data_IF_144589625843
#
_entry.id   IF_144589625843
#
_cell.length_a   1.000
_cell.length_b   1.000
_cell.length_c   1.000
_cell.angle_alpha   90.00
_cell.angle_beta   90.00
_cell.angle_gamma   90.00
#
_symmetry.space_group_name_H-M   'P 1'
#
loop_
_entity.id
_entity.type
_entity.pdbx_description
1 polymer ?
#
# COMPACT_ATOMS: atom_id res chain seq x y z
N UNK A 1 -19.49 15.59 15.12
CA UNK A 1 -18.22 14.77 15.35
C UNK A 1 -18.70 13.37 15.33
N UNK A 2 -18.20 12.72 14.08
CA UNK A 2 -18.27 11.34 14.62
C UNK A 2 -16.89 10.70 14.97
N UNK A 3 -16.81 10.42 16.11
CA UNK A 3 -15.79 9.76 17.11
C UNK A 3 -15.98 8.50 16.52
N UNK A 4 -14.93 7.88 15.42
CA UNK A 4 -14.81 7.12 14.96
C UNK A 4 -13.93 5.65 16.29
N UNK A 5 -14.82 4.90 16.69
CA UNK A 5 -14.42 4.22 17.53
C UNK A 5 -13.93 2.51 17.52
N UNK A 6 -12.73 1.85 17.81
CA UNK A 6 -12.00 0.37 17.17
C UNK A 6 -11.67 0.08 18.56
N UNK A 7 -12.22 -1.33 18.24
CA UNK A 7 -11.45 -2.23 19.55
C UNK A 7 -10.02 -2.19 18.99
N UNK A 8 -9.12 -2.50 20.44
CA UNK A 8 -7.96 -2.32 19.89
C UNK A 8 -7.71 -3.71 18.56
N UNK A 9 -8.40 -4.67 18.82
CA UNK A 9 -8.29 -5.66 17.49
C UNK A 9 -8.74 -5.48 16.29
N UNK A 10 -9.52 -4.41 16.62
CA UNK A 10 -10.45 -4.23 15.03
C UNK A 10 -9.33 -3.55 14.19
N UNK A 11 -8.36 -2.38 15.73
CA UNK A 11 -7.42 -1.39 14.81
C UNK A 11 -6.30 -2.08 14.56
N UNK A 12 -5.69 -3.33 15.33
CA UNK A 12 -4.66 -4.28 14.77
C UNK A 12 -5.10 -4.65 13.70
N UNK A 13 -6.37 -5.28 13.02
CA UNK A 13 -6.21 -5.71 11.95
C UNK A 13 -6.90 -4.65 10.86
N UNK A 14 -7.28 -3.64 10.90
CA UNK A 14 -7.19 -2.30 10.24
C UNK A 14 -5.77 -1.66 9.87
N UNK A 15 -4.87 -1.78 10.59
CA UNK A 15 -3.53 -1.93 10.80
C UNK A 15 -2.28 -2.49 9.64
N UNK A 16 -3.04 -3.83 9.37
CA UNK A 16 -2.66 -4.77 8.42
C UNK A 16 -3.18 -4.88 7.15
N UNK A 17 -4.43 -3.92 6.90
CA UNK A 17 -5.04 -3.78 5.96
C UNK A 17 -6.16 -5.50 5.37
N UNK A 18 -5.82 -5.83 6.71
CA UNK A 18 -6.92 -7.24 6.69
C UNK A 18 -8.78 -6.76 7.23
N UNK A 19 -9.27 -7.22 6.85
CA UNK A 19 -11.03 -7.25 7.12
C UNK A 19 -11.00 -7.68 8.95
N UNK A 20 -11.11 -6.80 9.85
CA UNK A 20 -11.32 -7.49 11.23
C UNK A 20 -12.51 -8.48 11.05
N UNK A 21 -13.50 -8.80 9.96
CA UNK A 21 -14.46 -9.93 10.42
C UNK A 21 -13.50 -11.05 10.20
N UNK A 22 -12.40 -10.70 9.08
CA UNK A 22 -11.74 -12.35 9.12
C UNK A 22 -10.85 -12.75 10.01
N UNK A 23 -10.87 -11.99 11.00
CA UNK A 23 -9.88 -12.28 12.22
C UNK A 23 -10.86 -13.07 13.07
N UNK A 24 -10.56 -14.39 13.23
CA UNK A 24 -11.12 -15.09 14.11
C UNK A 24 -10.55 -15.60 15.31
N UNK A 25 -11.22 -15.09 16.70
CA UNK A 25 -10.30 -15.09 17.95
C UNK A 25 -10.08 -16.58 18.26
N UNK A 26 -10.44 -17.46 17.81
CA UNK A 26 -10.47 -19.10 17.65
C UNK A 26 -9.21 -19.96 16.35
N UNK A 27 -9.03 -18.76 15.41
CA UNK A 27 -7.81 -19.29 14.39
C UNK A 27 -6.60 -18.91 14.89
N UNK A 28 -5.70 -20.16 14.83
CA UNK A 28 -4.36 -20.28 15.58
C UNK A 28 -3.28 -19.77 14.54
N UNK A 29 -4.16 -19.16 13.84
CA UNK A 29 -3.13 -18.72 12.51
C UNK A 29 -2.80 -17.58 12.06
N UNK A 30 -3.01 -16.07 12.77
CA UNK A 30 -3.14 -15.18 12.87
C UNK A 30 -1.73 -14.37 12.28
N UNK A 31 -1.85 -13.65 11.24
CA UNK A 31 -0.38 -13.27 10.83
C UNK A 31 0.31 -12.66 11.69
N UNK A 32 1.34 -12.89 12.33
CA UNK A 32 2.68 -12.94 13.22
C UNK A 32 3.00 -11.09 13.10
N UNK A 33 2.39 -10.38 12.31
CA UNK A 33 2.32 -8.91 11.63
C UNK A 33 1.11 -8.40 12.85
N UNK A 34 -0.05 -9.38 12.81
CA UNK A 34 -1.08 -8.70 13.70
C UNK A 34 -0.69 -8.87 14.69
N UNK A 35 -0.31 -10.02 15.56
CA UNK A 35 -0.06 -10.23 17.01
C UNK A 35 1.08 -9.33 17.75
N UNK A 36 1.74 -8.62 16.41
CA UNK A 36 3.21 -7.93 16.92
C UNK A 36 2.27 -6.45 16.63
N UNK A 37 0.88 -5.65 15.86
CA UNK A 37 0.68 -4.37 16.29
C UNK A 37 -0.60 -4.77 17.32
N UNK A 38 -1.26 -5.84 17.45
CA UNK A 38 -2.15 -6.10 18.91
C UNK A 38 -1.33 -5.73 20.09
N UNK A 39 0.02 -6.24 20.24
CA UNK A 39 1.31 -6.21 21.52
C UNK A 39 1.60 -4.67 21.59
N UNK A 40 1.70 -3.85 20.58
CA UNK A 40 1.96 -2.94 20.07
C UNK A 40 1.24 -1.55 20.93
N UNK A 41 -0.13 -1.59 20.17
CA UNK A 41 -1.33 -1.45 20.73
C UNK A 41 -1.88 -1.53 22.12
N UNK A 42 -1.91 -2.65 23.15
CA UNK A 42 -2.14 -3.02 24.26
C UNK A 42 -0.72 -2.66 25.15
N UNK A 43 0.67 -2.68 24.75
CA UNK A 43 1.51 -1.60 25.32
C UNK A 43 1.48 -0.26 25.30
N UNK A 44 0.95 0.47 24.35
CA UNK A 44 0.72 1.70 24.48
C UNK A 44 -0.55 1.66 25.83
N UNK A 45 -1.62 1.09 25.50
CA UNK A 45 -2.26 1.23 26.34
C UNK A 45 -1.60 1.43 28.06
N UNK A 46 -0.95 -0.23 28.50
CA UNK A 46 -0.56 0.16 29.95
C UNK A 46 0.32 0.96 29.48
N UNK A 47 1.40 1.31 28.93
CA UNK A 47 1.99 2.41 29.11
C UNK A 47 1.67 4.02 29.55
N UNK A 48 0.24 3.59 29.41
CA UNK A 48 -0.40 5.16 28.81
C UNK A 48 -0.28 6.24 28.09
N UNK A 49 0.62 5.66 27.07
CA UNK A 49 0.89 6.22 25.54
C UNK A 49 -0.08 6.51 24.57
N UNK A 50 -0.89 5.39 24.70
CA UNK A 50 -2.33 5.16 24.27
C UNK A 50 -4.10 5.41 24.75
N UNK A 51 -4.30 6.21 24.87
CA UNK A 51 -5.85 6.47 25.19
C UNK A 51 -6.59 5.39 25.12
N UNK A 52 -6.90 4.50 25.93
CA UNK A 52 -8.10 3.81 25.36
C UNK A 52 -9.36 3.40 26.20
N UNK A 53 -10.99 3.77 26.22
CA UNK A 53 -11.89 3.40 26.95
C UNK A 53 -12.35 2.09 27.70
N UNK A 54 -11.42 1.68 28.57
CA UNK A 54 -11.29 0.26 29.25
C UNK A 54 -12.89 -0.10 30.28
N UNK A 55 -13.55 0.76 30.26
CA UNK A 55 -14.83 0.50 30.68
C UNK A 55 -15.83 -0.55 30.42
N UNK A 56 -15.57 -0.87 29.12
CA UNK A 56 -16.40 -1.90 28.55
C UNK A 56 -15.90 -3.20 28.32
N UNK A 57 -14.44 -3.20 28.82
CA UNK A 57 -13.65 -4.14 29.01
C UNK A 57 -13.06 -5.06 29.99
N UNK A 58 -13.96 -5.85 31.21
CA UNK A 58 -13.90 -6.39 32.36
C UNK A 58 -12.48 -7.07 32.55
N UNK A 59 -11.48 -7.55 31.25
CA UNK A 59 -10.60 -8.40 31.41
C UNK A 59 -8.96 -7.02 31.59
N UNK A 60 -9.32 -5.97 31.64
CA UNK A 60 -8.16 -4.86 31.17
C UNK A 60 -7.58 -4.78 32.61
N UNK A 61 -7.99 -5.51 33.73
CA UNK A 61 -7.29 -5.07 34.90
C UNK A 61 -6.27 -6.55 34.96
N UNK A 62 -6.27 -7.70 34.47
CA UNK A 62 -5.24 -8.50 33.84
C UNK A 62 -4.33 -8.54 32.77
N UNK A 63 -4.32 -7.09 32.16
CA UNK A 63 -3.62 -6.83 31.43
C UNK A 63 -4.23 -6.53 29.77
N UNK A 64 -4.89 -7.58 29.55
CA UNK A 64 -5.90 -8.06 28.45
C UNK A 64 -6.51 -6.51 27.70
N UNK A 65 -5.57 -6.43 26.61
CA UNK A 65 -6.66 -4.73 26.44
C UNK A 65 -7.64 -5.33 24.97
N UNK A 66 -7.31 -6.54 24.57
CA UNK A 66 -8.24 -6.64 22.91
C UNK A 66 -9.70 -5.94 22.92
N UNK A 67 -10.31 -6.11 23.59
CA UNK A 67 -11.43 -5.29 23.54
C UNK A 67 -11.49 -3.86 23.99
N UNK A 68 -10.94 -3.49 24.11
CA UNK A 68 -10.47 -2.03 24.51
C UNK A 68 -11.18 -1.09 23.37
N UNK A 69 -11.74 -0.10 23.88
CA UNK A 69 -12.11 0.93 22.90
C UNK A 69 -10.86 2.24 22.79
N UNK A 70 -10.48 2.64 21.63
CA UNK A 70 -9.70 3.35 21.11
C UNK A 70 -10.38 4.37 19.88
N UNK A 71 -9.98 5.46 20.40
CA UNK A 71 -10.57 6.42 19.27
C UNK A 71 -9.37 7.08 18.23
N UNK A 72 -9.83 7.17 17.19
CA UNK A 72 -9.13 7.13 15.76
C UNK A 72 -7.92 8.29 16.27
N UNK A 73 -8.51 9.67 16.38
CA UNK A 73 -7.48 10.51 16.89
C UNK A 73 -6.41 10.25 18.29
N UNK A 74 -6.43 9.78 18.77
CA UNK A 74 -5.75 8.90 19.75
C UNK A 74 -4.84 7.80 18.67
N UNK A 75 -5.28 7.02 18.13
CA UNK A 75 -4.31 6.07 17.35
C UNK A 75 -3.45 6.65 16.38
N UNK A 76 -4.30 8.20 15.90
CA UNK A 76 -3.34 9.17 14.74
C UNK A 76 -2.31 9.50 15.52
N UNK A 77 -2.64 10.12 17.09
CA UNK A 77 -1.59 10.45 17.43
C UNK A 77 0.05 9.89 18.43
N UNK A 78 -0.68 8.59 18.75
CA UNK A 78 0.01 7.27 18.75
C UNK A 78 1.08 7.07 17.93
N UNK A 79 0.83 6.70 16.21
CA UNK A 79 0.93 6.39 15.66
C UNK A 79 2.08 7.44 14.99
N UNK A 80 1.79 8.56 14.94
CA UNK A 80 2.65 10.19 14.90
C UNK A 80 4.23 9.89 15.52
N UNK A 81 3.45 10.04 17.19
CA UNK A 81 4.75 9.98 17.93
C UNK A 81 5.67 8.51 17.66
N UNK A 82 5.42 7.56 17.27
CA UNK A 82 5.44 6.20 16.71
C UNK A 82 6.95 6.28 15.55
N UNK A 83 5.74 7.36 14.48
CA UNK A 83 6.91 7.22 13.04
C UNK A 83 6.26 6.26 12.41
N UNK A 84 4.42 6.06 12.53
CA UNK A 84 4.03 4.75 11.84
C UNK A 84 3.11 4.82 11.31
N UNK A 85 2.64 4.71 10.24
CA UNK A 85 2.15 5.37 9.43
C UNK A 85 0.91 4.17 8.84
N UNK A 86 -0.01 3.66 9.66
CA UNK A 86 -1.03 3.19 8.45
C UNK A 86 -2.15 3.55 7.88
N UNK A 87 -2.32 2.72 6.62
CA UNK A 87 -2.74 3.43 5.45
C UNK A 87 -4.63 3.99 5.99
N UNK A 88 -5.24 2.95 6.84
CA UNK A 88 -6.25 3.05 7.67
C UNK A 88 -6.94 4.71 8.26
N UNK A 89 -5.15 5.26 9.16
CA UNK A 89 -5.16 6.76 9.70
C UNK A 89 -5.14 7.69 8.79
N UNK A 90 -4.14 7.21 7.81
CA UNK A 90 -3.42 8.26 7.35
C UNK A 90 -3.56 8.42 5.78
N UNK A 91 -4.52 8.11 5.57
CA UNK A 91 -5.38 7.73 4.46
C UNK A 91 -6.31 9.13 3.37
N UNK A 92 -4.98 9.95 3.67
CA UNK A 92 -5.73 11.35 2.78
C UNK A 92 -5.57 11.15 1.22
N UNK A 93 -5.00 10.32 0.72
CA UNK A 93 -4.33 10.19 -0.91
C UNK A 93 -4.84 8.77 -1.03
N UNK A 94 -6.03 8.46 -1.39
CA UNK A 94 -6.86 7.35 -1.91
C UNK A 94 -8.14 8.32 -3.18
N UNK A 95 -7.66 8.57 -4.01
CA UNK A 95 -7.90 8.51 -5.66
C UNK A 95 -8.71 6.76 -5.58
N UNK A 96 -9.52 6.57 -5.18
CA UNK A 96 -9.76 4.80 -5.81
C UNK A 96 -9.82 4.11 -4.69
N UNK A 97 -10.37 4.10 -3.90
CA UNK A 97 -11.28 2.80 -3.11
C UNK A 97 -12.31 2.37 -4.20
N UNK A 98 -12.37 0.90 -4.69
CA UNK A 98 -13.06 0.84 -5.42
C UNK A 98 -14.64 0.79 -5.31
N UNK A 99 -15.24 1.05 -6.30
CA UNK A 99 -16.89 1.03 -6.00
C UNK A 99 -16.94 0.92 -7.67
N UNK A 100 -17.53 -0.74 -7.84
CA UNK A 100 -18.53 -0.53 -9.46
C UNK A 100 -19.60 0.17 -9.19
N UNK A 101 -19.40 1.31 -9.76
CA UNK A 101 -20.87 1.84 -10.12
C UNK A 101 -20.42 2.88 -11.15
N UNK A 102 -21.29 2.47 -12.31
CA UNK A 102 -22.06 3.61 -13.63
C UNK A 102 -21.49 4.80 -13.72
N UNK A 103 -21.23 5.47 -14.69
CA UNK A 103 -20.64 6.89 -15.68
C UNK A 103 -22.48 7.68 -15.24
N UNK A 104 -21.90 9.31 -15.90
CA UNK A 104 -20.78 9.33 -16.62
C UNK A 104 -20.36 10.64 -16.37
N UNK A 105 -19.53 11.54 -17.48
CA UNK A 105 -18.72 12.65 -17.75
C UNK A 105 -19.28 13.85 -17.35
N UNK A 106 -18.90 14.49 -16.67
CA UNK A 106 -18.66 16.45 -16.83
C UNK A 106 -17.93 17.23 -15.27
N UNK A 107 -16.78 17.69 -15.44
CA UNK A 107 -16.08 18.90 -15.97
C UNK A 107 -14.99 19.03 -15.87
N UNK A 108 -14.89 20.13 -17.15
CA UNK A 108 -13.39 20.37 -17.38
C UNK A 108 -13.24 21.80 -16.89
N UNK A 109 -12.03 21.81 -16.00
CA UNK A 109 -11.45 22.87 -15.73
C UNK A 109 -10.12 23.06 -15.51
N UNK A 110 -9.65 23.79 -16.59
CA UNK A 110 -7.94 24.01 -16.37
C UNK A 110 -7.65 25.33 -14.81
N UNK A 111 -5.91 24.73 -14.59
CA UNK A 111 -4.92 25.96 -14.63
C UNK A 111 -3.98 25.71 -13.37
N UNK A 112 -2.77 25.64 -13.88
CA UNK A 112 -1.37 25.80 -13.11
C UNK A 112 -1.09 25.90 -11.21
N UNK A 113 0.19 25.10 -11.94
CA UNK A 113 1.67 25.84 -11.80
C UNK A 113 1.62 25.67 -9.90
N UNK A 114 2.30 24.76 -8.94
CA UNK A 114 3.09 25.04 -8.19
C UNK A 114 4.20 23.70 -8.02
N UNK A 115 4.98 23.01 -9.05
CA UNK A 115 5.99 22.41 -8.68
C UNK A 115 6.47 22.56 -7.10
N UNK A 116 6.27 21.49 -5.85
CA UNK A 116 6.75 21.30 -5.16
C UNK A 116 7.54 19.77 -5.06
N UNK A 117 8.76 20.12 -4.64
CA UNK A 117 9.92 19.20 -4.89
C UNK A 117 10.16 18.68 -3.82
N UNK A 118 9.21 17.06 -3.70
CA UNK A 118 9.21 15.49 -3.23
C UNK A 118 10.53 15.96 -1.82
N UNK A 119 10.92 15.90 -0.83
CA UNK A 119 11.68 15.68 -0.13
C UNK A 119 11.88 14.24 0.25
N UNK A 120 13.23 13.62 -0.23
CA UNK A 120 14.04 12.38 -0.37
C UNK A 120 13.29 11.41 0.51
N UNK A 121 12.87 10.21 0.29
CA UNK A 121 12.82 9.25 0.99
C UNK A 121 14.03 8.99 1.64
N UNK A 122 14.07 8.76 2.91
CA UNK A 122 15.34 8.51 3.98
C UNK A 122 15.27 7.62 4.22
N UNK A 123 15.48 6.14 3.12
CA UNK A 123 15.86 4.72 3.67
C UNK A 123 16.02 4.57 4.53
N UNK A 124 15.55 3.91 5.47
CA UNK A 124 16.41 3.09 6.70
C UNK A 124 16.53 1.72 6.44
N UNK A 125 18.40 1.83 6.58
CA UNK A 125 18.93 0.58 6.18
C UNK A 125 18.60 -0.45 5.17
N UNK A 126 18.84 -0.54 3.93
CA UNK A 126 18.88 -0.87 2.71
C UNK A 126 20.02 -0.42 1.93
N UNK A 127 20.57 -1.44 1.41
CA UNK A 127 21.31 -0.83 -0.24
C UNK A 127 20.57 -0.53 -0.89
N UNK A 128 20.47 0.95 -1.47
CA UNK A 128 19.52 2.03 -2.65
C UNK A 128 18.99 0.74 -3.29
N UNK A 129 17.75 0.45 -3.73
CA UNK A 129 17.54 -0.54 -5.01
C UNK A 129 18.39 0.54 -6.64
N UNK A 130 19.08 -0.38 -7.09
CA UNK A 130 20.23 0.22 -7.91
C UNK A 130 19.22 0.73 -8.87
N UNK A 131 17.81 0.49 -9.20
CA UNK A 131 17.25 0.65 -10.35
C UNK A 131 16.19 1.22 -10.26
N UNK A 132 15.51 1.80 -10.46
CA UNK A 132 14.00 2.04 -10.88
C UNK A 132 12.99 1.13 -11.35
N UNK A 133 12.57 0.16 -10.95
CA UNK A 133 11.75 -1.06 -11.21
C UNK A 133 10.48 -0.38 -11.63
N UNK A 134 10.35 0.03 -10.51
CA UNK A 134 8.19 0.73 -10.71
C UNK A 134 8.51 1.74 -11.75
N UNK A 135 8.80 2.61 -11.99
CA UNK A 135 9.21 3.48 -13.31
C UNK A 135 9.59 2.35 -14.43
N UNK A 136 9.64 1.73 -14.46
CA UNK A 136 9.48 0.58 -15.85
C UNK A 136 8.94 -0.38 -15.90
N UNK A 137 7.84 -0.36 -15.42
CA UNK A 137 6.46 -1.33 -15.11
C UNK A 137 5.61 -0.20 -15.58
N UNK A 138 5.49 1.44 -15.03
CA UNK A 138 4.49 2.49 -15.48
C UNK A 138 4.92 2.80 -16.88
N UNK A 139 6.25 2.30 -17.46
CA UNK A 139 6.37 2.99 -19.00
C UNK A 139 5.40 1.84 -19.93
N UNK A 140 5.39 0.54 -19.24
CA UNK A 140 5.43 -0.52 -20.41
C UNK A 140 3.92 -0.31 -20.47
N UNK A 141 3.06 0.35 -19.10
CA UNK A 141 1.75 0.49 -19.13
C UNK A 141 1.48 1.65 -19.73
N UNK A 142 2.10 2.29 -19.97
CA UNK A 142 1.70 4.17 -20.81
C UNK A 142 1.70 3.50 -22.04
N UNK A 143 2.69 2.76 -22.40
CA UNK A 143 3.40 2.22 -24.07
C UNK A 143 2.05 0.92 -24.50
N UNK A 144 1.53 0.22 -23.54
CA UNK A 144 -0.12 -0.66 -23.83
C UNK A 144 -1.30 0.26 -23.84
N UNK A 145 -1.17 1.43 -23.45
CA UNK A 145 -2.31 2.21 -23.55
C UNK A 145 -2.24 3.15 -24.49
N UNK A 146 -0.69 3.20 -25.54
CA UNK A 146 -0.84 4.02 -27.02
C UNK A 146 -1.89 3.36 -27.69
N UNK A 147 -2.45 3.82 -28.62
CA UNK A 147 -2.99 3.40 -29.94
C UNK A 147 -2.11 2.42 -30.78
N UNK A 148 -1.22 2.27 -30.46
CA UNK A 148 -0.13 1.36 -31.24
C UNK A 148 0.39 0.09 -30.20
N UNK A 149 -0.14 -0.02 -29.15
CA UNK A 149 -0.21 -0.80 -28.30
C UNK A 149 1.44 -1.30 -27.46
N UNK A 150 1.48 -2.99 -27.37
CA UNK A 150 2.84 -2.92 -26.55
C UNK A 150 3.52 -3.68 -28.35
N UNK A 151 4.73 -3.53 -28.46
CA UNK A 151 4.89 -4.47 -29.76
C UNK A 151 4.29 -5.98 -29.55
N UNK A 152 4.46 -6.80 -30.52
CA UNK A 152 4.23 -8.22 -30.77
C UNK A 152 5.24 -9.16 -30.37
N UNK A 153 6.24 -8.47 -30.30
CA UNK A 153 7.42 -9.31 -30.16
C UNK A 153 8.58 -8.19 -29.00
N UNK A 154 8.27 -9.44 -28.11
CA UNK A 154 9.39 -9.31 -26.85
C UNK A 154 10.34 -8.51 -27.07
N UNK A 155 10.98 -8.96 -28.48
CA UNK A 155 12.57 -8.48 -28.21
C UNK A 155 12.42 -6.62 -28.74
N UNK A 156 11.53 -6.30 -29.46
CA UNK A 156 11.44 -4.88 -29.72
C UNK A 156 11.12 -3.91 -28.45
N UNK A 157 9.89 -4.63 -27.77
CA UNK A 157 10.20 -3.84 -26.48
C UNK A 157 11.02 -3.74 -25.12
N UNK A 158 11.96 -4.88 -25.63
CA UNK A 158 13.31 -4.96 -24.87
C UNK A 158 14.17 -3.77 -25.04
N UNK A 159 14.74 -3.44 -27.03
CA UNK A 159 14.94 -2.88 -26.85
C UNK A 159 14.62 -1.62 -26.94
N UNK A 160 13.65 -0.84 -27.20
CA UNK A 160 13.02 0.65 -26.49
C UNK A 160 12.90 0.90 -25.21
N UNK A 161 12.77 -0.06 -24.06
CA UNK A 161 12.91 -0.01 -23.06
C UNK A 161 14.30 0.00 -22.83
N UNK A 162 15.33 -0.63 -23.15
CA UNK A 162 16.63 -0.14 -22.78
C UNK A 162 16.74 1.22 -23.04
N UNK A 163 16.70 1.61 -24.16
CA UNK A 163 16.70 2.59 -24.89
C UNK A 163 16.17 4.05 -24.26
N UNK A 164 14.82 3.31 -23.01
CA UNK A 164 14.49 4.60 -22.22
C UNK A 164 14.81 4.50 -20.95
N UNK A 165 15.45 3.14 -20.48
CA UNK A 165 16.14 3.42 -19.43
C UNK A 165 17.80 4.14 -19.14
N UNK A 166 18.53 3.97 -20.51
CA UNK A 166 19.13 4.95 -21.20
C UNK A 166 19.17 5.87 -21.17
N UNK A 167 18.32 6.79 -21.87
CA UNK A 167 17.63 7.74 -21.66
C UNK A 167 16.73 8.92 -20.14
N UNK A 168 16.89 8.50 -19.78
CA UNK A 168 15.68 8.36 -18.00
C UNK A 168 17.14 8.80 -17.45
N UNK A 169 17.71 7.75 -17.10
CA UNK A 169 18.53 7.34 -15.59
C UNK A 169 20.31 7.62 -16.36
N UNK A 170 20.64 7.39 -17.47
CA UNK A 170 22.12 7.17 -18.33
C UNK A 170 22.71 6.03 -17.07
N UNK A 171 21.83 5.07 -17.34
CA UNK A 171 22.17 4.09 -16.55
C UNK A 171 21.66 2.71 -17.52
N UNK A 172 22.40 1.74 -18.15
CA UNK A 172 22.24 0.49 -18.33
C UNK A 172 22.10 -0.39 -17.74
N UNK A 173 20.89 -1.19 -17.48
CA UNK A 173 20.41 -1.96 -16.83
C UNK A 173 20.76 -3.73 -17.69
N UNK A 174 21.16 -4.31 -17.04
CA UNK A 174 21.67 -5.68 -17.58
C UNK A 174 20.16 -6.17 -18.83
N UNK A 175 20.84 -6.34 -20.37
CA UNK A 175 19.38 -6.83 -20.79
C UNK A 175 19.34 -7.95 -20.55
N UNK A 176 19.63 -8.66 -19.59
CA UNK A 176 18.95 -10.34 -19.39
C UNK A 176 17.87 -10.14 -17.99
N UNK A 177 17.92 -8.55 -17.05
CA UNK A 177 17.27 -8.31 -16.04
C UNK A 177 16.37 -7.96 -16.89
N UNK A 178 15.86 -6.56 -18.00
CA UNK A 178 15.19 -6.51 -18.45
C UNK A 178 13.98 -7.26 -19.22
N UNK A 179 15.13 -8.48 -20.06
CA UNK A 179 14.56 -9.25 -20.35
C UNK A 179 13.19 -10.49 -19.37
N UNK A 180 13.61 -10.86 -18.47
CA UNK A 180 13.46 -11.88 -17.41
C UNK A 180 12.26 -11.46 -16.96
N UNK A 181 12.13 -9.99 -17.10
CA UNK A 181 10.60 -9.09 -16.57
C UNK A 181 9.81 -9.16 -17.21
N UNK A 182 10.03 -8.19 -18.36
CA UNK A 182 9.43 -8.43 -20.02
C UNK A 182 8.60 -9.81 -20.22
N UNK A 183 9.39 -11.22 -20.36
CA UNK A 183 9.55 -12.55 -20.49
C UNK A 183 8.31 -12.83 -19.54
N UNK A 184 7.75 -12.49 -18.27
CA UNK A 184 6.83 -12.36 -17.58
C UNK A 184 5.72 -11.69 -18.12
N UNK A 185 5.82 -10.53 -18.55
CA UNK A 185 4.70 -9.91 -18.90
C UNK A 185 3.40 -10.50 -19.94
N UNK A 186 4.70 -11.10 -21.03
CA UNK A 186 3.90 -11.33 -22.00
C UNK A 186 3.40 -12.74 -21.51
N UNK A 187 4.21 -13.85 -20.43
CA UNK A 187 3.42 -14.68 -20.27
C UNK A 187 1.90 -14.43 -19.66
N UNK A 188 1.64 -13.87 -18.61
CA UNK A 188 0.83 -13.38 -18.12
C UNK A 188 -0.31 -12.97 -19.14
N UNK A 189 0.16 -12.19 -20.25
CA UNK A 189 -0.63 -11.50 -21.08
C UNK A 189 -1.22 -12.85 -22.42
N UNK A 190 -0.58 -13.80 -22.19
CA UNK A 190 -1.13 -14.89 -23.26
C UNK A 190 -2.28 -15.90 -22.44
N UNK A 191 -1.52 -15.97 -21.03
CA UNK A 191 -2.15 -16.70 -20.21
C UNK A 191 -4.06 -16.52 -19.88
N UNK A 192 -4.15 -14.98 -20.05
CA UNK A 192 -5.47 -13.68 -19.94
C UNK A 192 -6.02 -14.35 -21.32
N UNK A 193 -5.24 -14.39 -22.58
CA UNK A 193 -5.76 -14.44 -23.95
C UNK A 193 -6.32 -16.18 -24.30
N UNK A 194 -5.84 -16.97 -23.26
CA UNK A 194 -6.29 -18.13 -23.37
C UNK A 194 -7.13 -18.38 -22.48
N UNK A 195 -7.27 -17.90 -20.86
CA UNK A 195 -8.58 -18.26 -20.52
C UNK A 195 -9.78 -17.45 -20.88
N UNK A 196 -9.76 -16.78 -21.50
CA UNK A 196 -11.04 -16.05 -22.07
C UNK A 196 -11.68 -16.81 -23.06
N UNK A 197 -11.68 -18.41 -23.65
CA UNK A 197 -12.13 -18.92 -24.68
C UNK A 197 -12.67 -20.22 -24.13
#
# INVERSE_FOLDING_TARGET
>A
MNVDLFTVEQASALWIDTDPASISPLQRFNPPEYEAIKQLLTGGIITGDLRADTSTNALHIIGNHSSSLVSRADLETFASKRNLFPAFLFDTLAPFRRQDSFAPLTQIGPTSAAIQQQPAHANRGGRPPQYDWDAFVMEIVRRANLPDGLPDRQADLVRDMLFWFQAKYDQEPAESAVKARISKIYKYLDEAKNSSH
#
